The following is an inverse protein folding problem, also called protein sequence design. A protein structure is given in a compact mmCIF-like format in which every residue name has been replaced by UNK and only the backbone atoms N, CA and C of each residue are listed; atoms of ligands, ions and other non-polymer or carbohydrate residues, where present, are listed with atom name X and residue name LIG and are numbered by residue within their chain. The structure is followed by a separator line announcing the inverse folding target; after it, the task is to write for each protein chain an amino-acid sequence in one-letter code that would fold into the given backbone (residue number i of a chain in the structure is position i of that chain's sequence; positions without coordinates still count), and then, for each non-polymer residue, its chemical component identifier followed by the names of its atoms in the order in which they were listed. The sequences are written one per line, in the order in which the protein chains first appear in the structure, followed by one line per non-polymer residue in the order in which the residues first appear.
data_IF_756377837651
#
_entry.id   IF_756377837651
#
_cell.length_a   1.000
_cell.length_b   1.000
_cell.length_c   1.000
_cell.angle_alpha   90.00
_cell.angle_beta   90.00
_cell.angle_gamma   90.00
#
_symmetry.space_group_name_H-M   'P 1'
#
loop_
_entity.id
_entity.type
_entity.pdbx_description
1 polymer ?
#
# COMPACT_ATOMS: atom_id res chain seq x y z
N UNK A 1 -7.97 25.40 -16.09
CA UNK A 1 -8.32 24.69 -14.00
C UNK A 1 -7.79 22.93 -14.62
N UNK A 2 -6.70 22.44 -14.14
CA UNK A 2 -6.32 21.24 -14.62
C UNK A 2 -7.04 20.39 -13.92
N UNK A 3 -7.88 19.74 -14.51
CA UNK A 3 -8.79 18.30 -13.40
C UNK A 3 -7.87 17.41 -13.06
N UNK A 4 -7.78 17.27 -11.67
CA UNK A 4 -7.01 16.42 -11.30
C UNK A 4 -7.46 14.78 -11.50
N UNK A 5 -7.05 14.52 -12.33
CA UNK A 5 -7.48 13.02 -12.41
C UNK A 5 -7.68 12.26 -11.20
N UNK A 6 -8.85 11.89 -10.57
CA UNK A 6 -9.33 11.02 -9.47
C UNK A 6 -8.09 9.43 -10.06
N UNK A 7 -6.74 9.16 -9.90
CA UNK A 7 -6.29 7.66 -10.02
C UNK A 7 -7.03 7.18 -8.26
N UNK A 8 -8.12 6.19 -8.92
CA UNK A 8 -8.29 5.33 -7.99
C UNK A 8 -6.86 4.63 -7.80
N UNK A 9 -6.36 4.34 -7.07
CA UNK A 9 -5.52 4.10 -6.30
C UNK A 9 -6.14 2.45 -5.76
N UNK A 10 -5.67 1.43 -6.55
CA UNK A 10 -6.09 0.45 -6.33
C UNK A 10 -5.21 -0.42 -5.37
N UNK A 11 -6.16 -1.21 -4.26
CA UNK A 11 -5.67 -1.77 -3.50
C UNK A 11 -4.28 -3.18 -4.54
N UNK A 12 -3.37 -3.54 -4.29
CA UNK A 12 -2.96 -4.98 -5.05
C UNK A 12 -3.15 -5.72 -3.53
N UNK A 13 -2.98 -7.29 -3.83
CA UNK A 13 -2.71 -8.56 -2.99
C UNK A 13 -1.42 -8.80 -3.42
N UNK A 14 -0.15 -8.07 -2.41
CA UNK A 14 0.98 -8.52 -1.42
C UNK A 14 0.77 -10.13 -0.89
N UNK A 15 0.83 -11.64 -1.61
CA UNK A 15 1.39 -12.39 -0.76
C UNK A 15 2.98 -12.09 -0.27
N UNK A 16 3.00 -12.33 0.91
CA UNK A 16 4.49 -12.94 1.93
C UNK A 16 4.76 -14.33 0.97
N UNK A 17 6.39 -13.70 1.30
CA UNK A 17 7.05 -14.62 0.51
C UNK A 17 7.36 -15.72 1.80
N UNK A 18 7.26 -15.15 2.83
CA UNK A 18 7.65 -16.14 4.33
C UNK A 18 6.25 -16.43 4.73
N UNK A 19 5.12 -16.48 5.05
CA UNK A 19 4.04 -16.86 5.52
C UNK A 19 2.93 -17.20 4.41
N UNK A 20 2.99 -16.64 3.31
CA UNK A 20 1.80 -16.81 2.44
C UNK A 20 0.61 -15.93 2.39
N UNK A 21 0.49 -15.46 3.62
CA UNK A 21 -0.31 -14.61 4.00
C UNK A 21 -0.66 -13.31 2.94
N UNK A 22 -1.60 -13.15 2.58
CA UNK A 22 -2.11 -12.12 1.58
C UNK A 22 -2.14 -10.29 2.11
N UNK A 23 -1.37 -9.64 2.35
CA UNK A 23 -1.64 -8.53 2.35
C UNK A 23 -1.93 -7.53 1.25
N UNK A 24 -3.35 -6.52 1.76
CA UNK A 24 -3.74 -5.95 0.83
C UNK A 24 -2.60 -4.60 1.13
N UNK A 25 -2.59 -4.21 0.19
CA UNK A 25 -1.09 -2.84 -0.48
C UNK A 25 -1.49 -1.92 -1.30
N UNK A 26 -1.67 -0.77 -1.12
CA UNK A 26 -1.61 0.19 -1.61
C UNK A 26 -0.07 0.90 -2.03
N UNK A 27 0.75 0.50 -3.35
CA UNK A 27 2.07 0.69 -3.51
C UNK A 27 1.75 2.32 -4.27
N UNK A 28 2.25 3.34 -3.84
CA UNK A 28 2.64 4.07 -4.44
C UNK A 28 3.86 4.99 -4.92
N UNK A 29 4.41 5.49 -5.98
CA UNK A 29 5.00 5.97 -6.39
C UNK A 29 5.61 7.65 -5.91
N UNK A 30 6.95 7.41 -5.84
CA UNK A 30 7.54 8.47 -4.15
C UNK A 30 7.08 9.89 -4.44
N UNK A 31 6.27 10.33 -5.46
CA UNK A 31 5.99 11.71 -5.50
C UNK A 31 4.19 11.60 -6.00
N UNK A 32 3.81 10.55 -5.48
CA UNK A 32 2.07 10.44 -5.09
C UNK A 32 1.89 10.70 -3.86
N UNK A 33 0.66 12.07 -3.73
CA UNK A 33 0.66 12.18 -2.52
C UNK A 33 -1.10 11.69 -2.29
N UNK A 34 -1.42 11.23 -1.12
CA UNK A 34 -2.67 10.16 -0.81
C UNK A 34 -3.72 11.61 -0.17
N UNK A 35 -4.99 11.37 -0.68
CA UNK A 35 -5.74 12.43 0.11
C UNK A 35 -6.09 11.63 1.67
N UNK A 36 -5.64 12.24 2.28
CA UNK A 36 -5.72 12.32 4.40
C UNK A 36 -6.93 11.54 4.38
N UNK A 37 -8.07 12.01 3.80
CA UNK A 37 -9.57 11.27 4.20
C UNK A 37 -9.50 9.84 3.23
N UNK A 38 -8.77 9.49 2.16
CA UNK A 38 -8.66 8.62 1.51
C UNK A 38 -7.38 7.70 2.39
N UNK A 39 -6.30 8.85 3.05
CA UNK A 39 -5.76 7.05 3.33
C UNK A 39 -6.18 6.55 5.07
N UNK A 40 -7.10 7.26 6.09
CA UNK A 40 -8.10 7.13 6.59
C UNK A 40 -8.72 6.05 6.79
N UNK A 41 -9.21 5.79 4.90
CA UNK A 41 -10.47 4.91 4.60
C UNK A 41 -9.48 3.39 4.26
N UNK A 42 -8.52 3.97 3.52
CA UNK A 42 -7.61 2.56 3.40
C UNK A 42 -6.86 1.77 4.95
N UNK A 43 -6.50 2.31 6.10
CA UNK A 43 -6.44 2.34 7.11
C UNK A 43 -7.27 1.44 7.92
N UNK A 44 -8.71 1.85 7.98
CA UNK A 44 -9.66 1.38 8.41
C UNK A 44 -9.84 -0.06 7.57
N UNK A 45 -10.10 -0.52 6.48
CA UNK A 45 -9.99 -1.20 5.63
C UNK A 45 -9.13 -2.24 5.97
N UNK A 46 -7.51 -2.28 6.53
CA UNK A 46 -6.75 -2.73 7.34
C UNK A 46 -5.76 -2.82 5.69
N UNK A 47 -5.87 -1.89 5.24
CA UNK A 47 -4.82 -2.03 3.65
C UNK A 47 -3.43 -1.16 4.14
N UNK A 48 -2.64 -1.92 3.90
CA UNK A 48 -0.98 -1.43 4.10
C UNK A 48 -0.87 -0.16 2.97
N UNK A 49 -0.14 0.91 3.37
CA UNK A 49 0.61 1.98 2.39
C UNK A 49 1.66 1.73 2.36
N UNK A 50 2.62 1.38 1.21
CA UNK A 50 4.15 1.49 0.91
C UNK A 50 4.31 2.48 -0.31
N UNK A 51 5.11 2.92 -0.28
CA UNK A 51 6.28 3.31 -1.22
C UNK A 51 7.05 2.40 -2.20
N UNK A 52 7.10 2.55 -3.81
CA UNK A 52 8.09 1.78 -4.40
C UNK A 52 9.29 1.97 -3.75
N UNK A 53 9.89 0.37 -3.35
CA UNK A 53 11.68 0.62 -3.33
C UNK A 53 11.03 1.14 -1.63
N UNK A 54 10.35 1.07 -0.99
CA UNK A 54 10.01 0.76 0.59
C UNK A 54 9.74 -1.04 1.00
N UNK A 55 10.87 -0.91 2.16
CA UNK A 55 10.45 -2.12 2.51
C UNK A 55 9.66 -2.11 3.28
N UNK A 56 8.73 -2.99 3.98
CA UNK A 56 7.78 -3.21 4.64
C UNK A 56 7.64 -4.76 5.42
N UNK A 57 7.13 -4.63 7.10
CA UNK A 57 7.18 -5.64 7.55
C UNK A 57 5.99 -6.37 7.72
N UNK A 58 5.34 -7.52 7.03
CA UNK A 58 4.42 -8.65 7.24
C UNK A 58 4.00 -8.07 8.90
N UNK A 59 2.59 -7.81 9.05
CA UNK A 59 2.27 -8.21 10.22
C UNK A 59 1.56 -9.56 10.76
N UNK A 60 1.77 -10.70 10.03
CA UNK A 60 1.27 -12.07 10.51
C UNK A 60 2.59 -12.48 10.67
N UNK A 61 4.23 -12.70 10.13
CA UNK A 61 5.21 -13.49 10.73
C UNK A 61 6.62 -11.90 10.85
N UNK A 62 6.12 -11.03 10.75
CA UNK A 62 6.84 -9.84 11.01
C UNK A 62 8.22 -9.90 10.36
N UNK A 63 8.72 -10.37 9.49
CA UNK A 63 9.61 -10.70 8.27
C UNK A 63 9.61 -9.40 7.53
N UNK A 64 10.45 -9.05 7.13
CA UNK A 64 10.62 -7.57 6.27
C UNK A 64 10.19 -8.12 4.53
N UNK A 65 9.94 -7.44 3.87
CA UNK A 65 9.61 -7.88 2.62
C UNK A 65 9.64 -6.41 1.66
N UNK A 66 10.34 -6.64 0.42
CA UNK A 66 10.34 -5.38 -0.40
C UNK A 66 9.74 -5.58 -1.81
N UNK A 67 9.13 -4.15 -1.86
CA UNK A 67 8.22 -3.87 -2.75
C UNK A 67 8.62 -3.32 -4.30
N UNK A 68 9.47 -3.80 -5.12
CA UNK A 68 10.22 -3.56 -5.90
C UNK A 68 9.31 -2.85 -7.57
#
# INVERSE_FOLDING_TARGET
MAKQAKKEIEAEAHPCPHCRKINRMVVLESHEKLNPTYNKKLKKLGIIIVRKGENFSCPYCQKTISIN
#
